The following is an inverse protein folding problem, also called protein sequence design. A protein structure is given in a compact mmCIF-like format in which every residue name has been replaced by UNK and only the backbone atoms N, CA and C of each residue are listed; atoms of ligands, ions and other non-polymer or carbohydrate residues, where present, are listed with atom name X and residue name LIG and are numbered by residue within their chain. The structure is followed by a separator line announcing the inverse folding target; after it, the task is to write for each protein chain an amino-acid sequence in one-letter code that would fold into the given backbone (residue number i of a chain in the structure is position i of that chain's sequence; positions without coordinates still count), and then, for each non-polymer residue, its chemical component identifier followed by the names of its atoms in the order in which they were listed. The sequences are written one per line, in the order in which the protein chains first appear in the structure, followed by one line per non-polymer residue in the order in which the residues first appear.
data_IF_314977060467
#
_entry.id   IF_314977060467
#
_cell.length_a   1.000
_cell.length_b   1.000
_cell.length_c   1.000
_cell.angle_alpha   90.00
_cell.angle_beta   90.00
_cell.angle_gamma   90.00
#
_symmetry.space_group_name_H-M   'P 1'
#
loop_
_entity.id
_entity.type
_entity.pdbx_description
1 polymer ?
#
# COMPACT_ATOMS: atom_id res chain seq x y z
N UNK A 1 14.76 13.10 -29.67
CA UNK A 1 13.41 11.91 -30.15
C UNK A 1 13.96 10.98 -28.81
N UNK A 2 13.35 10.41 -27.97
CA UNK A 2 13.34 9.77 -27.38
C UNK A 2 12.96 9.98 -25.43
N UNK A 3 12.33 10.31 -25.59
CA UNK A 3 11.65 10.74 -23.73
C UNK A 3 10.03 10.72 -23.60
N UNK A 4 9.34 10.65 -24.75
CA UNK A 4 8.17 10.35 -24.80
C UNK A 4 7.77 8.79 -24.66
N UNK A 5 8.50 7.95 -25.23
CA UNK A 5 7.98 6.54 -25.10
C UNK A 5 8.30 5.85 -24.22
N UNK A 6 9.56 6.36 -23.39
CA UNK A 6 9.84 5.26 -21.76
C UNK A 6 8.43 5.54 -20.92
N UNK A 7 7.77 7.02 -20.83
CA UNK A 7 6.69 6.92 -19.64
C UNK A 7 5.61 6.41 -20.02
N UNK A 8 5.16 6.31 -21.59
CA UNK A 8 4.10 6.02 -21.95
C UNK A 8 4.13 3.91 -22.18
N UNK A 9 5.12 3.19 -22.20
CA UNK A 9 5.74 2.30 -21.95
C UNK A 9 5.61 1.77 -20.40
N UNK A 10 5.84 2.45 -19.47
CA UNK A 10 5.86 2.68 -18.05
C UNK A 10 4.43 2.70 -18.05
N UNK A 11 3.64 3.37 -18.39
CA UNK A 11 2.02 3.73 -17.95
C UNK A 11 1.45 2.61 -18.47
N UNK A 12 1.99 2.28 -19.97
CA UNK A 12 0.98 0.91 -20.30
C UNK A 12 1.73 -0.77 -19.23
N UNK A 13 2.74 -0.68 -19.04
CA UNK A 13 3.58 -1.52 -18.09
C UNK A 13 2.46 -1.49 -16.67
N UNK A 14 2.34 -0.29 -16.29
CA UNK A 14 1.55 -0.30 -15.05
C UNK A 14 -0.01 -0.08 -14.55
N UNK A 15 -0.47 -0.75 -16.43
CA UNK A 15 -2.02 -0.83 -16.50
C UNK A 15 -1.89 -2.16 -16.71
N UNK A 16 -0.99 -3.28 -17.40
CA UNK A 16 -0.95 -4.64 -17.60
C UNK A 16 -0.77 -5.69 -15.82
N UNK A 17 0.07 -5.00 -15.24
CA UNK A 17 0.43 -5.33 -13.70
C UNK A 17 -0.68 -5.65 -12.81
N UNK A 18 -1.61 -6.65 -12.07
CA UNK A 18 -2.37 -6.62 -11.16
C UNK A 18 -1.89 -6.04 -10.00
N UNK A 19 0.07 -5.96 -10.01
CA UNK A 19 0.41 -5.38 -8.45
C UNK A 19 1.48 -4.86 -9.35
N UNK A 20 1.81 -3.47 -9.35
CA UNK A 20 3.29 -2.57 -10.20
C UNK A 20 4.37 -2.74 -9.28
N UNK A 21 5.45 -3.59 -9.58
CA UNK A 21 6.44 -3.24 -9.18
C UNK A 21 8.06 -3.58 -10.72
N UNK A 22 8.32 -2.44 -10.80
CA UNK A 22 9.05 -2.72 -12.66
C UNK A 22 10.44 -2.29 -12.80
N UNK A 23 11.46 -3.15 -12.91
CA UNK A 23 12.91 -3.44 -12.76
C UNK A 23 13.65 -3.46 -14.22
N UNK A 24 14.84 -2.85 -14.58
CA UNK A 24 16.04 -3.49 -14.72
C UNK A 24 17.11 -3.23 -14.36
N UNK A 25 18.41 -3.61 -14.54
CA UNK A 25 19.34 -4.23 -14.12
C UNK A 25 21.03 -3.45 -13.75
N UNK A 26 21.53 -4.19 -12.30
CA UNK A 26 23.06 -3.99 -11.71
C UNK A 26 23.94 -3.39 -12.63
N UNK A 27 25.14 -2.72 -11.98
CA UNK A 27 25.63 -2.80 -10.42
C UNK A 27 25.54 -1.68 -9.94
N UNK A 28 25.44 -1.17 -8.24
CA UNK A 28 26.15 -0.97 -7.20
C UNK A 28 25.38 -1.35 -5.94
N UNK A 29 26.43 -2.11 -5.09
CA UNK A 29 26.76 -3.35 -3.98
C UNK A 29 25.96 -2.25 -2.95
N UNK A 30 26.65 -0.51 -2.63
CA UNK A 30 25.98 0.46 -1.32
C UNK A 30 24.58 0.24 -1.24
N UNK A 31 23.51 0.66 -2.58
CA UNK A 31 22.44 0.65 -2.67
C UNK A 31 21.65 -0.28 -1.48
N UNK A 32 21.95 -1.62 -1.76
CA UNK A 32 21.66 -3.16 -1.06
C UNK A 32 20.97 -2.45 0.43
N UNK A 33 21.38 -2.02 1.30
CA UNK A 33 21.29 -2.03 2.55
C UNK A 33 19.46 -1.14 2.71
N UNK A 34 19.60 0.09 2.36
CA UNK A 34 18.41 0.82 1.90
C UNK A 34 16.96 -0.02 1.48
N UNK A 35 17.31 -0.81 0.69
CA UNK A 35 16.60 -1.68 -0.50
C UNK A 35 15.82 -2.51 0.03
N UNK A 36 16.63 -3.39 1.53
CA UNK A 36 15.95 -3.90 2.26
C UNK A 36 15.43 -3.23 3.19
N UNK A 37 15.19 -2.01 3.70
CA UNK A 37 14.62 -1.33 4.74
C UNK A 37 13.10 -0.79 4.08
N UNK A 38 13.07 -0.42 2.84
CA UNK A 38 11.68 0.10 2.50
C UNK A 38 10.79 -1.28 2.36
N UNK A 39 11.25 -2.31 1.45
CA UNK A 39 10.39 -3.82 1.55
C UNK A 39 10.00 -4.48 2.76
N UNK A 40 10.88 -4.10 4.24
CA UNK A 40 10.11 -4.19 5.54
C UNK A 40 9.48 -3.06 6.13
N UNK A 41 9.09 -2.08 5.46
CA UNK A 41 8.20 -1.08 5.89
C UNK A 41 6.99 -1.16 6.25
N UNK A 42 6.20 -1.65 7.13
CA UNK A 42 4.82 -1.76 7.40
C UNK A 42 3.71 -0.65 6.86
N UNK A 43 2.93 -0.99 6.18
CA UNK A 43 1.54 -0.56 5.94
C UNK A 43 0.59 -1.06 6.78
N UNK A 44 -0.82 -0.59 6.40
CA UNK A 44 -2.04 -1.06 6.86
C UNK A 44 -2.98 -1.39 5.44
N UNK A 45 -3.45 -2.39 5.22
CA UNK A 45 -4.24 -2.48 4.05
C UNK A 45 -5.34 -3.18 4.69
N UNK A 46 -7.15 -2.42 4.35
CA UNK A 46 -8.11 -2.69 4.99
C UNK A 46 -9.02 -2.96 3.28
N UNK A 47 -9.88 -4.03 3.79
CA UNK A 47 -10.81 -4.20 2.72
C UNK A 47 -12.17 -2.77 3.02
N UNK A 48 -12.29 -2.52 1.85
CA UNK A 48 -13.47 -1.42 1.51
C UNK A 48 -14.87 -1.25 2.01
N UNK A 49 -15.15 -2.55 2.00
CA UNK A 49 -16.54 -2.86 2.85
C UNK A 49 -16.37 -2.86 4.08
N UNK A 50 -15.27 -3.65 4.70
CA UNK A 50 -14.76 -3.39 6.55
C UNK A 50 -14.87 -1.41 6.56
N UNK A 51 -14.08 -0.74 5.62
CA UNK A 51 -13.80 0.43 5.63
C UNK A 51 -15.25 1.17 6.13
N UNK A 52 -16.50 0.87 5.28
CA UNK A 52 -17.75 1.46 5.02
C UNK A 52 -18.41 1.29 5.99
N UNK A 53 -18.64 -0.11 6.84
CA UNK A 53 -19.32 -0.93 7.56
C UNK A 53 -18.38 -0.09 9.30
N UNK A 54 -17.46 0.15 9.32
CA UNK A 54 -16.64 0.42 10.93
C UNK A 54 -16.88 2.45 10.53
N UNK A 55 -16.86 3.09 9.67
CA UNK A 55 -17.16 3.82 9.20
C UNK A 55 -18.71 4.79 9.65
N UNK A 56 -19.68 3.85 9.39
CA UNK A 56 -20.85 3.82 9.76
C UNK A 56 -20.88 3.17 11.44
N UNK A 57 -20.64 2.92 11.83
CA UNK A 57 -20.41 2.13 13.37
C UNK A 57 -19.84 3.35 14.14
N UNK A 58 -18.83 4.03 13.37
CA UNK A 58 -18.36 5.43 14.26
C UNK A 58 -18.69 6.68 14.11
N UNK A 59 -19.79 6.60 13.10
CA UNK A 59 -20.54 8.08 12.87
C UNK A 59 -21.79 8.06 13.78
N UNK A 60 -22.57 6.61 14.31
CA UNK A 60 -23.24 6.75 15.71
C UNK A 60 -23.10 6.37 16.81
N UNK A 61 -21.55 5.94 17.28
CA UNK A 61 -20.50 6.10 18.49
C UNK A 61 -20.27 6.71 19.19
N UNK A 62 -21.18 7.99 20.05
CA UNK A 62 -20.67 8.48 21.03
C UNK A 62 -19.09 8.67 21.47
N UNK A 63 -18.73 7.21 21.55
CA UNK A 63 -17.01 7.49 22.27
C UNK A 63 -15.87 8.03 20.61
N UNK A 64 -16.76 8.67 19.87
CA UNK A 64 -16.02 8.37 18.72
C UNK A 64 -16.04 9.81 18.45
N UNK A 65 -16.72 10.74 18.82
CA UNK A 65 -17.49 11.99 18.85
C UNK A 65 -16.71 13.14 18.98
N UNK A 66 -15.97 13.83 17.73
CA UNK A 66 -14.68 15.41 17.72
C UNK A 66 -13.84 14.06 18.22
N UNK A 67 -13.66 13.18 18.09
CA UNK A 67 -11.86 12.18 17.80
C UNK A 67 -11.47 11.76 16.76
N UNK A 68 -10.24 11.28 16.60
CA UNK A 68 -9.36 10.59 15.14
C UNK A 68 -9.77 9.33 15.44
N UNK A 69 -10.46 8.61 14.77
CA UNK A 69 -10.49 6.99 14.56
C UNK A 69 -9.52 6.22 13.86
N UNK A 70 -8.75 5.11 14.32
CA UNK A 70 -7.74 4.75 13.41
C UNK A 70 -8.16 3.53 13.17
N UNK A 71 -7.73 2.72 11.97
CA UNK A 71 -7.85 1.81 11.27
C UNK A 71 -6.87 1.08 11.14
N UNK A 72 -6.88 0.23 12.10
CA UNK A 72 -5.42 -0.31 12.30
C UNK A 72 -5.52 -1.77 13.07
N UNK A 73 -6.07 -2.56 12.24
CA UNK A 73 -6.20 -4.16 12.87
C UNK A 73 -4.63 -4.76 12.56
N UNK A 74 -4.74 -5.37 13.67
CA UNK A 74 -3.25 -6.28 13.98
C UNK A 74 -3.20 -7.31 12.84
N UNK A 75 -3.91 -8.03 12.17
CA UNK A 75 -3.96 -9.00 11.35
C UNK A 75 -3.75 -8.18 10.04
N UNK A 76 -3.74 -6.89 9.59
CA UNK A 76 -3.87 -6.60 8.32
C UNK A 76 -2.39 -4.92 8.00
N UNK A 77 -1.72 -5.24 9.17
CA UNK A 77 0.06 -4.87 8.96
C UNK A 77 0.32 -5.74 7.74
N UNK A 78 1.32 -5.17 7.26
CA UNK A 78 1.77 -5.90 6.42
C UNK A 78 2.96 -5.29 5.67
N UNK A 79 3.94 -5.73 5.59
CA UNK A 79 5.15 -5.09 4.87
C UNK A 79 4.61 -5.52 3.13
N UNK A 80 5.35 -4.72 2.70
CA UNK A 80 5.04 -5.11 0.75
C UNK A 80 6.30 -6.64 0.64
N UNK A 81 7.09 -7.07 1.08
CA UNK A 81 8.00 -8.60 1.07
C UNK A 81 7.31 -9.22 1.57
N UNK A 82 5.93 -8.74 2.84
CA UNK A 82 5.28 -10.24 3.17
C UNK A 82 4.08 -10.60 2.71
N UNK A 83 3.58 -9.05 1.77
CA UNK A 83 2.46 -9.42 1.16
C UNK A 83 2.81 -9.91 -0.40
N UNK A 84 3.68 -9.64 -1.12
CA UNK A 84 4.30 -10.64 -2.01
C UNK A 84 4.68 -11.77 -1.69
N UNK A 85 4.91 -12.38 -0.26
CA UNK A 85 5.59 -13.64 -0.11
C UNK A 85 4.19 -14.70 -0.02
N UNK A 86 3.41 -13.92 0.74
CA UNK A 86 1.91 -14.39 0.98
C UNK A 86 1.35 -14.95 -0.26
N UNK A 87 1.25 -13.62 -1.24
CA UNK A 87 0.42 -13.76 -2.32
C UNK A 87 0.99 -15.19 -3.74
N UNK A 88 2.54 -15.18 -3.23
CA UNK A 88 3.73 -15.89 -4.24
C UNK A 88 2.93 -17.33 -3.67
N UNK A 89 2.76 -17.45 -2.67
CA UNK A 89 2.61 -18.95 -1.20
C UNK A 89 0.99 -18.84 -1.97
N UNK A 90 0.08 -17.94 -2.01
CA UNK A 90 -1.23 -18.59 -2.71
C UNK A 90 -1.78 -19.32 -4.05
N UNK A 91 -0.87 -18.50 -4.85
CA UNK A 91 -0.35 -18.73 -5.99
C UNK A 91 0.24 -19.88 -6.62
N UNK A 92 0.83 -20.10 -6.12
CA UNK A 92 2.37 -20.75 -6.28
C UNK A 92 3.56 -20.43 -7.29
N UNK A 93 2.94 -19.06 -7.46
CA UNK A 93 4.01 -18.50 -8.81
C UNK A 93 4.79 -17.26 -7.75
N UNK A 94 6.66 -17.80 -8.20
CA UNK A 94 7.33 -16.51 -8.11
C UNK A 94 7.44 -15.69 -8.67
N UNK A 95 7.21 -14.27 -8.39
CA UNK A 95 7.21 -13.22 -9.02
C UNK A 95 8.46 -12.47 -9.32
N UNK A 96 8.69 -11.72 -10.63
CA UNK A 96 10.45 -11.27 -10.23
C UNK A 96 10.00 -9.68 -9.62
N UNK A 97 10.71 -9.81 -8.72
CA UNK A 97 10.76 -8.97 -7.82
C UNK A 97 12.00 -7.68 -8.34
N UNK A 98 11.38 -6.35 -7.97
CA UNK A 98 11.84 -4.79 -8.62
C UNK A 98 12.39 -4.05 -7.72
N UNK A 99 13.65 -3.41 -7.61
CA UNK A 99 13.41 -2.59 -6.27
C UNK A 99 13.80 -1.39 -7.10
N UNK A 100 13.08 -0.24 -6.45
CA UNK A 100 13.28 1.40 -7.05
C UNK A 100 13.80 2.06 -6.05
N UNK A 101 15.10 2.79 -6.20
CA UNK A 101 15.62 3.39 -5.03
C UNK A 101 14.51 4.99 -4.28
N UNK A 102 14.24 5.07 -3.18
CA UNK A 102 13.98 6.20 -2.82
C UNK A 102 14.57 7.55 -3.15
N UNK A 103 15.45 7.56 -3.76
CA UNK A 103 16.25 8.90 -4.30
C UNK A 103 15.22 8.86 -5.65
N UNK A 104 15.08 7.61 -6.46
CA UNK A 104 14.44 7.72 -8.05
C UNK A 104 12.73 8.19 -7.68
N UNK A 105 12.39 7.49 -6.52
CA UNK A 105 10.71 7.74 -6.46
C UNK A 105 10.53 9.61 -6.05
N UNK A 106 11.57 9.89 -5.08
CA UNK A 106 11.52 10.98 -4.65
C UNK A 106 12.04 12.38 -5.74
N UNK A 107 12.83 11.82 -6.70
CA UNK A 107 13.14 12.76 -8.56
C UNK A 107 12.09 12.47 -9.08
N UNK A 108 11.13 11.48 -9.61
CA UNK A 108 9.69 10.87 -10.56
C UNK A 108 8.96 12.46 -9.95
N UNK A 109 8.86 12.56 -8.08
CA UNK A 109 7.61 12.85 -7.73
C UNK A 109 7.88 14.66 -7.81
N UNK A 110 9.06 14.92 -8.22
CA UNK A 110 9.69 16.22 -8.35
C UNK A 110 9.50 16.69 -10.04
N UNK A 111 9.95 15.76 -10.96
CA UNK A 111 10.16 15.74 -12.41
C UNK A 111 8.73 15.70 -12.90
N UNK A 112 7.84 14.43 -12.43
CA UNK A 112 6.70 14.22 -13.19
C UNK A 112 5.75 15.64 -13.27
N UNK A 113 5.03 15.56 -14.69
CA UNK A 113 3.87 16.51 -14.43
C UNK A 113 2.90 16.53 -13.43
N UNK A 114 2.28 17.27 -12.68
CA UNK A 114 0.98 17.17 -12.05
C UNK A 114 -0.31 16.77 -13.03
N UNK A 115 -1.12 15.77 -12.28
CA UNK A 115 -1.03 15.20 -11.11
C UNK A 115 -0.12 14.22 -11.68
N UNK A 116 0.46 13.27 -12.51
CA UNK A 116 1.07 12.50 -12.47
C UNK A 116 2.16 12.19 -11.00
N UNK A 117 2.77 13.16 -10.58
CA UNK A 117 3.67 13.50 -8.99
C UNK A 117 2.93 12.98 -8.28
N UNK A 118 1.59 13.14 -7.99
CA UNK A 118 1.08 12.29 -6.47
C UNK A 118 1.19 11.66 -6.54
N UNK A 119 0.55 10.18 -7.19
CA UNK A 119 0.84 8.86 -6.90
C UNK A 119 2.60 8.43 -6.88
N UNK A 120 3.07 8.76 -7.10
CA UNK A 120 4.49 8.46 -6.38
C UNK A 120 4.75 9.06 -5.22
N UNK A 121 4.62 10.91 -4.39
CA UNK A 121 4.55 10.79 -3.13
C UNK A 121 3.81 10.35 -2.62
N UNK A 122 2.64 9.75 -2.71
CA UNK A 122 1.68 9.35 -1.75
C UNK A 122 2.28 7.37 -1.53
N UNK A 123 2.84 7.31 -2.52
CA UNK A 123 3.65 5.69 -2.68
C UNK A 123 4.82 5.94 -2.25
N UNK A 124 5.45 7.05 -2.01
CA UNK A 124 6.95 7.25 -1.17
C UNK A 124 6.35 7.28 0.77
N UNK A 125 5.57 8.12 0.60
CA UNK A 125 4.93 8.34 2.23
C UNK A 125 4.38 7.07 2.81
N UNK A 126 3.74 6.01 2.03
CA UNK A 126 3.14 5.00 2.45
C UNK A 126 4.02 3.71 2.65
N UNK A 127 4.98 3.88 1.43
CA UNK A 127 5.81 2.30 1.30
C UNK A 127 7.35 2.56 1.64
N UNK A 128 7.53 3.65 1.80
CA UNK A 128 9.27 4.06 2.22
C UNK A 128 9.43 4.90 3.80
N UNK A 129 8.75 5.76 3.50
CA UNK A 129 8.42 6.72 4.87
C UNK A 129 7.85 5.82 5.71
N UNK A 130 6.65 4.85 5.75
CA UNK A 130 6.22 4.15 6.36
C UNK A 130 4.94 4.78 7.40
N UNK A 131 4.78 6.45 6.97
CA UNK A 131 3.84 7.13 7.65
C UNK A 131 2.66 6.84 8.27
N UNK A 132 2.05 5.75 7.87
CA UNK A 132 0.77 4.85 8.69
C UNK A 132 1.30 4.27 9.99
N UNK A 133 2.61 3.95 10.10
CA UNK A 133 3.27 2.64 10.85
C UNK A 133 4.14 3.87 11.65
N UNK A 134 4.32 4.91 11.83
CA UNK A 134 5.59 5.64 12.28
C UNK A 134 5.34 5.85 13.43
N UNK A 135 3.93 6.05 14.26
CA UNK A 135 3.74 6.28 15.06
C UNK A 135 3.02 5.38 16.14
N UNK A 136 3.65 5.51 17.45
CA UNK A 136 2.75 4.28 18.31
C UNK A 136 1.09 4.49 18.65
N UNK A 137 0.46 3.74 18.70
CA UNK A 137 -0.87 4.41 19.22
C UNK A 137 -0.66 3.67 20.90
N UNK A 138 -2.06 5.37 21.49
CA UNK A 138 -1.51 5.78 22.61
C UNK A 138 -3.10 5.00 23.17
N UNK A 139 -3.13 4.82 24.84
CA UNK A 139 -4.02 4.48 25.70
C UNK A 139 -5.40 4.63 25.08
N UNK A 140 -5.40 6.02 24.82
CA UNK A 140 -6.62 6.82 24.58
C UNK A 140 -7.09 6.28 23.18
N UNK A 141 -6.38 6.12 21.75
CA UNK A 141 -6.51 6.17 20.73
C UNK A 141 -7.17 5.26 20.17
N UNK A 142 -8.50 5.74 19.40
CA UNK A 142 -9.82 4.73 18.76
C UNK A 142 -8.91 4.17 17.51
N UNK A 143 -8.69 2.76 17.85
CA UNK A 143 -8.13 1.73 17.08
C UNK A 143 -10.11 0.67 16.69
N UNK A 144 -10.28 1.28 15.41
CA UNK A 144 -11.61 0.55 15.03
C UNK A 144 -11.35 -0.80 15.38
N UNK A 145 -10.40 -1.89 15.46
CA UNK A 145 -11.15 -3.00 15.84
C UNK A 145 -10.66 -3.74 17.41
N UNK A 146 -10.21 -2.70 18.05
CA UNK A 146 -10.52 -2.32 19.79
C UNK A 146 -12.05 -2.02 19.85
N UNK A 147 -12.32 -0.65 19.45
CA UNK A 147 -13.46 -0.09 19.44
C UNK A 147 -14.91 -1.21 19.00
N UNK A 148 -14.60 -2.08 18.37
CA UNK A 148 -15.39 -3.07 17.98
C UNK A 148 -15.37 -4.52 17.92
N UNK A 149 -14.89 -5.36 18.94
CA UNK A 149 -14.32 -6.42 19.08
C UNK A 149 -15.40 -7.24 18.23
N UNK A 150 -16.69 -7.18 18.49
CA UNK A 150 -17.74 -8.35 18.05
C UNK A 150 -17.34 -8.40 16.39
N UNK A 151 -16.91 -7.13 16.00
CA UNK A 151 -16.93 -7.35 14.36
C UNK A 151 -15.65 -7.65 13.88
N UNK A 152 -15.87 -8.87 12.71
CA UNK A 152 -14.47 -10.02 12.55
C UNK A 152 -14.56 -9.22 11.08
N UNK A 153 -13.46 -8.21 10.91
CA UNK A 153 -12.87 -7.61 9.80
C UNK A 153 -12.13 -8.40 8.58
N UNK A 154 -11.95 -8.32 7.71
CA UNK A 154 -11.66 -9.12 6.25
C UNK A 154 -9.75 -9.29 6.76
N UNK A 155 -9.12 -10.30 7.18
CA UNK A 155 -7.94 -10.07 7.14
C UNK A 155 -7.14 -10.17 5.99
N UNK A 156 -5.75 -9.56 6.19
CA UNK A 156 -5.03 -9.73 4.54
C UNK A 156 -5.16 -10.86 3.96
N UNK A 157 -4.65 -12.13 4.85
CA UNK A 157 -5.10 -13.58 3.76
C UNK A 157 -6.42 -13.55 3.29
N UNK A 158 -7.38 -13.42 4.30
CA UNK A 158 -8.80 -13.89 3.10
C UNK A 158 -8.63 -12.53 2.42
N UNK A 159 -8.30 -11.48 2.42
CA UNK A 159 -8.18 -10.66 1.30
C UNK A 159 -8.12 -10.66 0.07
N UNK A 160 -6.93 -11.37 -0.08
CA UNK A 160 -6.17 -12.62 -0.87
C UNK A 160 -6.85 -13.20 -1.48
N UNK A 161 -7.63 -14.06 -0.75
CA UNK A 161 -8.51 -15.32 -1.19
C UNK A 161 -9.78 -14.81 -2.34
N UNK A 162 -9.71 -13.70 -1.95
CA UNK A 162 -10.74 -12.85 -2.97
C UNK A 162 -10.63 -12.48 -4.05
N UNK A 163 -8.93 -12.04 -3.66
CA UNK A 163 -8.42 -11.98 -5.15
C UNK A 163 -7.80 -13.11 -6.28
N UNK A 164 -7.79 -13.93 -5.15
CA UNK A 164 -7.79 -15.53 -6.32
C UNK A 164 -9.15 -15.75 -6.94
N UNK A 165 -10.03 -15.18 -6.10
CA UNK A 165 -11.70 -16.04 -6.78
C UNK A 165 -12.62 -15.27 -7.42
N UNK A 166 -12.32 -13.77 -7.03
CA UNK A 166 -13.50 -12.76 -8.08
C UNK A 166 -12.37 -11.33 -7.39
N UNK A 167 -11.36 -11.02 -8.32
CA UNK A 167 -10.72 -9.87 -8.10
C UNK A 167 -12.06 -8.92 -8.38
N UNK A 168 -12.03 -7.68 -6.99
CA UNK A 168 -12.56 -6.22 -7.62
C UNK A 168 -11.62 -5.59 -8.74
N UNK A 169 -12.80 -4.92 -9.64
CA UNK A 169 -12.58 -4.32 -10.75
C UNK A 169 -10.91 -3.22 -10.09
N UNK A 170 -9.93 -3.17 -10.47
CA UNK A 170 -8.85 -1.63 -10.38
C UNK A 170 -9.62 -0.28 -10.49
N UNK A 171 -9.15 0.61 -9.24
CA UNK A 171 -9.88 1.66 -9.09
C UNK A 171 -8.63 2.91 -9.23
N UNK A 172 -8.91 3.81 -9.84
CA UNK A 172 -8.19 4.90 -10.42
C UNK A 172 -8.44 5.98 -9.53
N UNK A 173 -7.64 6.55 -8.01
CA UNK A 173 -7.89 7.74 -7.63
C UNK A 173 -8.08 9.03 -8.00
N UNK A 174 -9.15 9.97 -8.44
CA UNK A 174 -8.83 11.33 -9.59
C UNK A 174 -7.93 12.11 -8.53
N UNK A 175 -6.64 13.02 -9.29
CA UNK A 175 -6.44 13.59 -8.61
C UNK A 175 -6.54 15.03 -9.18
N UNK A 176 -6.83 16.25 -8.89
CA UNK A 176 -6.82 17.42 -10.00
C UNK A 176 -5.69 18.57 -9.08
#
# INVERSE_FOLDING_TARGET
MGELDEHDKIVALLGQVDVVISALAYPQVLDQLKIIDAIKVAAVLNYEEDIAIYTIKAADDPRTLNRVVIYRPEKNIISQFELISLWEKKTGQSLNKVHISEKHIVELSKTLPHPRNIPVAILHSLFVKGDLMSYELEKDDLEVSKLYPDFEYTTLDRLLDIFLVNPPEPAFAAFE
#
